data_IF_333214265358
#
_entry.id   IF_333214265358
#
_cell.length_a   1.000
_cell.length_b   1.000
_cell.length_c   1.000
_cell.angle_alpha   90.00
_cell.angle_beta   90.00
_cell.angle_gamma   90.00
#
_symmetry.space_group_name_H-M   'P 1'
#
loop_
_entity.id
_entity.type
_entity.pdbx_description
1 polymer ?
#
# COMPACT_ATOMS: atom_id res chain seq x y z
N UNK A 1 33.76 32.50 57.29
CA UNK A 1 32.65 33.52 57.23
C UNK A 1 33.02 32.87 55.23
N UNK A 2 31.76 32.44 54.98
CA UNK A 2 31.80 32.54 53.43
C UNK A 2 30.42 32.98 53.38
N UNK A 3 30.40 34.00 52.08
CA UNK A 3 28.87 34.56 51.90
C UNK A 3 28.86 34.25 50.94
N UNK A 4 27.43 34.07 50.86
CA UNK A 4 26.37 33.52 50.07
C UNK A 4 25.68 34.70 49.01
N UNK A 5 26.38 34.88 47.94
CA UNK A 5 25.68 36.05 47.34
C UNK A 5 24.61 35.10 46.22
N UNK A 6 23.42 35.47 46.48
CA UNK A 6 22.14 35.79 45.98
C UNK A 6 22.15 36.15 44.71
N UNK A 7 21.76 35.72 43.51
CA UNK A 7 21.33 36.34 42.17
C UNK A 7 20.02 36.63 41.77
N UNK A 8 19.34 37.78 41.79
CA UNK A 8 18.01 37.79 41.47
C UNK A 8 17.82 37.02 39.66
N UNK A 9 16.89 36.58 39.75
CA UNK A 9 16.66 35.72 37.97
C UNK A 9 15.49 37.04 38.27
N UNK A 10 15.31 37.90 37.06
CA UNK A 10 14.49 38.55 36.64
C UNK A 10 14.13 37.60 35.52
N UNK A 11 13.17 37.06 35.53
CA UNK A 11 12.26 36.55 34.55
C UNK A 11 11.63 37.88 33.05
N UNK A 12 11.57 37.99 32.13
CA UNK A 12 11.23 38.88 31.18
C UNK A 12 10.11 38.19 30.49
N UNK A 13 9.23 37.91 30.77
CA UNK A 13 7.94 37.56 30.18
C UNK A 13 7.52 38.55 28.49
N UNK A 14 8.10 38.26 27.74
CA UNK A 14 8.17 39.29 26.30
C UNK A 14 6.99 38.24 25.56
N UNK A 15 6.08 38.30 26.18
CA UNK A 15 4.79 37.89 25.11
C UNK A 15 4.52 39.07 23.24
N UNK A 16 5.68 37.98 22.80
CA UNK A 16 5.86 38.81 21.17
C UNK A 16 4.38 38.20 21.18
N UNK A 17 3.33 38.43 20.25
CA UNK A 17 2.03 38.18 19.55
C UNK A 17 2.32 38.10 17.93
N UNK A 18 3.18 36.56 17.99
CA UNK A 18 3.43 36.34 16.84
C UNK A 18 2.06 36.34 15.81
N UNK A 19 1.73 37.24 15.24
CA UNK A 19 0.72 36.81 13.48
C UNK A 19 0.69 35.85 12.73
N UNK A 20 0.44 34.53 13.48
CA UNK A 20 0.42 33.35 12.80
C UNK A 20 -0.18 33.55 11.84
N UNK A 21 0.23 33.53 10.39
CA UNK A 21 -0.67 33.86 8.96
C UNK A 21 -0.91 32.70 8.50
N UNK A 22 -2.35 31.99 8.96
CA UNK A 22 -2.64 30.21 8.87
C UNK A 22 -2.93 30.40 7.29
N UNK A 23 -2.36 29.73 6.65
CA UNK A 23 -2.28 29.96 5.09
C UNK A 23 -3.62 29.60 4.57
N UNK A 24 -4.04 30.32 3.78
CA UNK A 24 -5.33 30.34 3.27
C UNK A 24 -5.98 29.22 2.55
N UNK A 25 -5.71 27.61 3.03
CA UNK A 25 -7.03 26.68 3.13
C UNK A 25 -7.90 26.85 3.67
N UNK A 26 -8.75 26.76 2.52
CA UNK A 26 -9.96 27.29 2.78
C UNK A 26 -10.68 26.37 4.03
N UNK A 27 -11.58 27.11 4.65
CA UNK A 27 -12.02 27.22 6.14
C UNK A 27 -12.93 26.18 6.38
N UNK A 28 -12.91 24.92 5.41
CA UNK A 28 -13.67 23.81 5.85
C UNK A 28 -12.96 22.67 6.06
N UNK A 29 -13.29 22.62 7.72
CA UNK A 29 -12.15 21.05 8.00
C UNK A 29 -12.73 19.68 7.53
N UNK A 30 -11.82 19.15 6.48
CA UNK A 30 -12.18 17.90 5.57
C UNK A 30 -12.76 17.22 6.65
N UNK A 31 -13.94 16.24 5.80
CA UNK A 31 -14.80 15.80 6.61
C UNK A 31 -14.01 14.15 6.65
N UNK A 32 -14.85 12.99 7.69
CA UNK A 32 -13.75 11.93 7.88
C UNK A 32 -14.88 11.06 7.31
N UNK A 33 -14.20 10.17 6.88
CA UNK A 33 -15.00 8.92 5.64
C UNK A 33 -13.89 7.94 6.27
N UNK A 34 -14.74 6.87 6.94
CA UNK A 34 -14.59 6.22 7.11
C UNK A 34 -12.65 5.83 7.97
N UNK A 35 -12.57 6.70 8.62
CA UNK A 35 -11.31 7.38 9.21
C UNK A 35 -10.34 7.98 8.17
N UNK A 36 -10.42 7.93 6.85
CA UNK A 36 -9.81 8.64 6.02
C UNK A 36 -9.97 10.23 5.87
N UNK A 37 -9.60 10.80 6.01
CA UNK A 37 -8.98 12.57 5.15
C UNK A 37 -8.55 13.04 4.37
N UNK A 38 -9.85 13.24 3.84
CA UNK A 38 -8.76 14.17 1.96
C UNK A 38 -8.50 15.29 2.15
N UNK A 39 -7.26 15.73 1.95
CA UNK A 39 -7.17 17.27 1.55
C UNK A 39 -6.75 17.29 0.03
N UNK A 40 -7.10 18.28 -0.61
CA UNK A 40 -6.99 18.71 -1.91
C UNK A 40 -6.18 19.72 -1.90
N UNK A 41 -5.84 19.71 -3.13
CA UNK A 41 -4.37 21.07 -3.26
C UNK A 41 -2.97 20.76 -3.62
N UNK A 42 -2.16 21.98 -3.72
CA UNK A 42 -1.01 21.86 -3.72
C UNK A 42 -0.40 21.84 -2.26
N UNK A 43 0.49 20.95 -2.20
CA UNK A 43 1.32 20.88 -0.84
C UNK A 43 1.87 22.48 -0.33
N UNK A 44 2.20 22.63 0.77
CA UNK A 44 2.33 24.08 1.10
C UNK A 44 3.98 24.61 0.96
N UNK A 45 3.93 25.67 0.18
CA UNK A 45 5.09 26.38 -0.17
C UNK A 45 5.60 27.18 0.34
N UNK A 46 7.12 27.46 0.36
CA UNK A 46 7.50 28.38 1.08
C UNK A 46 8.09 29.25 0.34
N UNK A 47 8.10 31.03 0.34
CA UNK A 47 8.24 32.17 -0.59
C UNK A 47 9.33 31.54 -1.66
N UNK A 48 10.39 30.82 -1.55
CA UNK A 48 11.06 30.48 -2.32
C UNK A 48 10.51 29.45 -3.67
N UNK A 49 9.14 29.34 -3.23
CA UNK A 49 8.70 28.03 -4.10
C UNK A 49 8.82 26.67 -3.59
N UNK A 50 9.78 26.37 -2.79
CA UNK A 50 10.21 25.34 -2.25
C UNK A 50 8.76 24.55 -1.58
N UNK A 51 8.96 23.05 -1.33
CA UNK A 51 7.77 22.06 -0.27
C UNK A 51 8.18 23.12 1.17
N UNK A 52 7.03 23.36 2.01
CA UNK A 52 6.93 23.85 3.06
C UNK A 52 6.67 22.16 4.06
N UNK A 53 8.35 21.53 4.51
CA UNK A 53 7.85 20.40 5.04
C UNK A 53 7.28 20.63 6.27
N UNK A 54 7.95 21.54 7.19
CA UNK A 54 7.39 21.95 8.39
C UNK A 54 5.63 21.97 8.89
N UNK A 55 5.38 23.24 7.23
CA UNK A 55 3.68 23.29 7.64
C UNK A 55 2.68 22.21 7.01
N UNK A 56 3.46 20.96 6.65
CA UNK A 56 3.23 20.10 6.20
C UNK A 56 2.82 19.03 7.34
N UNK A 57 3.93 19.11 8.20
CA UNK A 57 4.12 18.11 9.07
C UNK A 57 2.89 18.76 10.53
N UNK A 58 2.81 20.13 10.68
CA UNK A 58 1.91 20.79 11.24
C UNK A 58 0.56 20.35 10.86
N UNK A 59 0.11 20.10 9.67
CA UNK A 59 -0.94 19.80 8.89
C UNK A 59 -1.45 18.32 9.55
N UNK A 60 -0.59 17.56 9.18
CA UNK A 60 -0.85 16.29 9.25
C UNK A 60 -1.34 15.73 10.64
N UNK A 61 -0.11 16.51 11.52
CA UNK A 61 -0.63 16.28 13.27
C UNK A 61 -1.79 16.64 13.84
N UNK A 62 -2.47 17.70 12.81
CA UNK A 62 -3.58 18.52 13.43
C UNK A 62 -4.64 17.52 12.79
N UNK A 63 -4.58 16.40 11.88
CA UNK A 63 -5.69 15.88 11.31
C UNK A 63 -5.59 14.55 11.75
N UNK A 64 -4.24 14.11 12.48
CA UNK A 64 -4.23 13.04 13.53
C UNK A 64 -4.85 12.87 15.09
N UNK A 65 -4.68 14.25 14.84
CA UNK A 65 -5.11 14.67 16.78
C UNK A 65 -6.63 14.77 16.45
N UNK A 66 -7.53 14.59 15.64
CA UNK A 66 -9.18 14.41 15.41
C UNK A 66 -9.31 12.50 15.34
N UNK A 67 -10.55 12.63 16.31
CA UNK A 67 -10.84 11.35 17.02
C UNK A 67 -11.33 10.64 15.60
N UNK A 68 -10.83 9.10 15.34
CA UNK A 68 -11.28 8.50 14.25
C UNK A 68 -10.63 8.07 13.08
N UNK A 69 -9.50 9.33 12.78
CA UNK A 69 -9.08 9.78 12.01
C UNK A 69 -7.09 8.19 12.16
N UNK A 70 -7.69 7.85 10.99
CA UNK A 70 -6.45 6.39 10.37
C UNK A 70 -5.73 6.91 9.16
N UNK A 71 -6.16 7.58 8.80
CA UNK A 71 -5.62 8.15 7.04
C UNK A 71 -5.74 9.15 6.86
N UNK A 72 -4.56 10.17 6.12
CA UNK A 72 -4.79 11.32 5.76
C UNK A 72 -3.83 11.22 4.18
N UNK A 73 -5.02 11.81 3.39
CA UNK A 73 -4.29 11.60 1.73
C UNK A 73 -4.64 12.99 1.19
N UNK A 74 -3.44 13.52 0.78
CA UNK A 74 -3.14 14.56 -0.22
C UNK A 74 -3.25 14.00 -1.74
N UNK A 75 -4.57 14.87 -2.57
CA UNK A 75 -4.91 14.49 -3.66
C UNK A 75 -4.73 15.71 -4.41
N UNK A 76 -4.12 15.55 -5.49
CA UNK A 76 -3.69 16.34 -6.73
C UNK A 76 -2.63 17.45 -6.88
N UNK A 77 -1.54 16.22 -6.18
CA UNK A 77 -0.30 17.05 -5.71
C UNK A 77 0.53 17.31 -7.10
N UNK A 78 0.60 18.62 -6.99
CA UNK A 78 1.25 18.95 -8.47
C UNK A 78 2.63 19.20 -8.28
N UNK A 79 3.72 18.10 -8.35
CA UNK A 79 4.92 18.18 -8.28
C UNK A 79 5.98 17.47 -9.73
N UNK A 80 6.51 18.52 -9.70
CA UNK A 80 7.88 18.05 -10.97
C UNK A 80 8.39 16.89 -10.56
N UNK A 81 8.85 16.17 -11.93
CA UNK A 81 9.49 14.72 -11.84
C UNK A 81 11.28 15.18 -10.57
N UNK A 82 11.42 16.17 -10.69
CA UNK A 82 12.88 16.15 -10.08
C UNK A 82 12.43 16.57 -8.52
N UNK A 83 11.08 17.35 -8.65
CA UNK A 83 10.69 17.94 -6.99
C UNK A 83 10.55 16.31 -6.36
N UNK A 84 9.79 15.44 -7.22
CA UNK A 84 9.44 14.11 -6.91
C UNK A 84 10.52 13.07 -6.58
N UNK A 85 11.61 13.00 -7.61
CA UNK A 85 12.96 12.71 -7.00
C UNK A 85 13.54 13.02 -5.74
N UNK A 86 13.68 14.16 -5.39
CA UNK A 86 14.50 14.62 -4.37
C UNK A 86 13.86 14.59 -3.00
N UNK A 87 12.13 14.59 -3.05
CA UNK A 87 11.60 14.41 -2.08
C UNK A 87 11.41 13.06 -1.31
N UNK A 88 10.54 11.91 -2.84
CA UNK A 88 10.82 11.32 -2.39
C UNK A 88 11.75 10.00 -2.09
N UNK A 89 12.67 10.28 -3.15
CA UNK A 89 13.89 9.05 -3.51
C UNK A 89 15.11 9.48 -2.32
N UNK A 90 15.48 10.44 -1.49
CA UNK A 90 16.32 11.15 -1.39
C UNK A 90 17.20 9.90 -0.09
N UNK A 91 18.34 9.41 -0.57
CA UNK A 91 19.00 8.45 0.82
C UNK A 91 19.46 9.48 1.81
N UNK A 92 19.27 10.99 1.89
CA UNK A 92 19.82 11.51 2.93
C UNK A 92 18.26 11.30 4.55
N UNK A 93 18.01 11.22 5.26
CA UNK A 93 17.16 11.19 6.17
C UNK A 93 16.30 12.75 6.55
N UNK A 94 17.20 13.34 6.23
CA UNK A 94 16.48 14.95 6.85
C UNK A 94 16.38 15.83 5.49
N UNK A 95 16.55 15.13 4.30
CA UNK A 95 15.79 15.70 2.93
C UNK A 95 14.79 14.42 2.28
N UNK A 96 14.33 13.35 2.93
CA UNK A 96 13.53 11.87 2.84
C UNK A 96 12.29 12.88 3.29
N UNK A 97 11.02 12.86 2.65
CA UNK A 97 10.03 14.17 2.74
C UNK A 97 8.95 12.32 4.21
N UNK A 98 8.74 11.46 3.19
CA UNK A 98 8.53 10.17 3.83
C UNK A 98 9.11 10.09 5.47
N UNK A 99 10.16 10.10 5.05
CA UNK A 99 11.04 10.13 6.67
C UNK A 99 10.22 11.04 7.71
N UNK A 100 10.23 12.19 7.04
CA UNK A 100 10.20 13.46 8.26
C UNK A 100 9.17 13.07 8.40
N UNK A 101 7.66 12.93 7.61
CA UNK A 101 6.29 12.68 8.47
C UNK A 101 6.40 11.43 9.13
N UNK A 102 7.23 10.35 9.12
CA UNK A 102 6.47 9.37 9.78
C UNK A 102 7.22 9.65 11.32
N UNK A 103 7.20 10.91 11.48
CA UNK A 103 7.77 11.14 12.69
C UNK A 103 6.64 11.84 13.17
N UNK A 104 5.44 12.47 12.71
CA UNK A 104 3.97 12.88 12.95
C UNK A 104 3.36 11.42 12.71
N UNK A 105 3.52 10.85 12.25
CA UNK A 105 2.84 9.41 12.24
C UNK A 105 2.75 8.99 13.26
N UNK A 106 1.39 8.96 14.28
CA UNK A 106 1.43 7.86 15.31
C UNK A 106 1.73 6.49 15.30
N UNK A 107 2.45 5.90 16.58
CA UNK A 107 2.21 4.40 16.58
C UNK A 107 0.95 4.52 17.32
N UNK A 108 0.04 3.53 17.08
CA UNK A 108 -1.29 3.35 17.60
C UNK A 108 -1.04 1.60 17.90
N UNK A 109 -1.10 1.01 18.92
CA UNK A 109 -1.15 -0.33 19.28
C UNK A 109 -2.03 -1.01 18.72
N UNK A 110 -1.83 -1.28 17.76
CA UNK A 110 -2.14 -2.12 16.78
C UNK A 110 -3.38 -1.36 15.49
N UNK A 111 -3.66 -0.41 15.36
CA UNK A 111 -4.23 0.69 14.59
C UNK A 111 -2.94 1.42 13.99
N UNK A 112 -3.33 0.55 11.93
CA UNK A 112 -2.32 1.22 11.15
C UNK A 112 -2.80 2.90 11.05
N UNK A 113 -1.79 3.69 10.88
CA UNK A 113 -1.51 4.86 10.82
C UNK A 113 -1.06 5.17 9.37
N UNK A 114 -1.62 5.92 8.37
CA UNK A 114 -0.84 6.07 7.13
C UNK A 114 -1.36 7.77 6.51
N UNK A 115 0.05 8.40 5.95
CA UNK A 115 -0.50 9.25 5.10
C UNK A 115 0.00 8.70 3.70
N UNK A 116 -0.70 9.60 2.91
CA UNK A 116 -0.72 9.01 1.27
C UNK A 116 -0.52 10.33 0.78
N UNK A 117 0.09 10.51 -0.24
CA UNK A 117 0.59 11.49 -1.39
C UNK A 117 -0.27 10.59 -2.55
N UNK A 118 -1.00 11.73 -3.38
CA UNK A 118 -1.50 11.00 -4.33
C UNK A 118 -1.39 11.92 -5.41
N UNK A 119 -0.75 11.49 -6.89
CA UNK A 119 -0.87 12.40 -8.54
C UNK A 119 -1.33 11.65 -9.16
N UNK A 120 -1.70 11.56 -10.37
CA UNK A 120 -2.13 10.89 -11.54
C UNK A 120 -1.55 9.71 -11.77
N UNK A 121 0.08 10.22 -11.96
CA UNK A 121 1.30 9.38 -12.23
C UNK A 121 1.79 8.85 -11.13
N UNK A 122 1.81 9.04 -9.87
CA UNK A 122 2.51 8.72 -8.39
C UNK A 122 1.76 8.72 -7.55
N UNK A 123 2.19 7.64 -6.70
CA UNK A 123 1.75 7.33 -5.68
C UNK A 123 2.73 7.34 -3.99
N UNK A 124 2.97 8.51 -3.18
CA UNK A 124 3.94 7.84 -1.90
C UNK A 124 3.23 7.51 -0.86
N UNK A 125 3.50 6.86 -0.28
CA UNK A 125 2.65 6.66 1.17
C UNK A 125 3.69 6.02 2.31
N UNK A 126 3.25 6.44 3.56
CA UNK A 126 4.06 6.40 4.21
C UNK A 126 3.12 5.78 5.27
N UNK A 127 3.27 5.21 6.42
CA UNK A 127 2.82 4.66 7.80
C UNK A 127 3.30 3.84 8.51
N UNK A 128 2.64 3.27 10.31
CA UNK A 128 2.95 2.67 10.83
C UNK A 128 1.76 1.29 11.33
N UNK A 129 2.51 0.14 11.18
CA UNK A 129 1.74 -0.75 11.67
C UNK A 129 2.68 -1.78 12.26
N UNK A 130 1.51 -2.14 13.87
CA UNK A 130 2.49 -2.95 14.73
C UNK A 130 3.94 -2.39 15.35
N UNK A 131 3.90 -0.48 14.97
CA UNK A 131 5.04 -0.18 15.48
C UNK A 131 6.13 0.29 13.88
N UNK A 132 6.31 -0.35 13.43
CA UNK A 132 6.99 -0.98 12.08
C UNK A 132 6.70 0.93 11.33
N UNK A 133 7.54 0.45 10.62
CA UNK A 133 7.80 2.09 9.74
C UNK A 133 7.65 1.39 8.56
N UNK A 134 6.53 1.49 7.41
CA UNK A 134 6.26 1.04 6.52
C UNK A 134 6.04 2.57 5.07
N UNK A 135 6.57 2.34 3.85
CA UNK A 135 6.97 2.89 2.96
C UNK A 135 6.50 2.42 1.74
N UNK A 136 5.91 3.22 0.79
CA UNK A 136 5.64 2.71 -0.38
C UNK A 136 5.81 3.49 -1.36
N UNK A 137 6.45 3.40 -2.58
CA UNK A 137 6.47 4.63 -3.59
C UNK A 137 6.34 4.02 -5.06
N UNK A 138 5.33 4.23 -6.00
CA UNK A 138 5.24 4.03 -6.98
C UNK A 138 4.99 5.19 -8.27
N UNK A 139 5.37 4.93 -9.06
CA UNK A 139 5.04 5.58 -10.32
C UNK A 139 5.90 7.08 -10.68
N UNK A 140 7.19 6.75 -9.82
CA UNK A 140 8.54 7.18 -9.96
C UNK A 140 9.38 6.80 -10.28
N UNK A 141 9.64 7.27 -11.47
CA UNK A 141 11.03 6.74 -12.04
C UNK A 141 12.38 6.37 -11.02
N UNK A 142 13.19 5.02 -11.14
CA UNK A 142 13.94 4.59 -10.26
C UNK A 142 15.14 4.66 -11.44
N UNK A 143 15.15 5.04 -12.20
CA UNK A 143 16.60 4.50 -13.50
C UNK A 143 17.90 5.22 -13.16
N UNK A 144 17.40 6.62 -12.37
CA UNK A 144 18.87 7.52 -12.38
C UNK A 144 19.32 6.95 -10.47
N UNK A 145 18.56 6.18 -9.47
CA UNK A 145 19.29 5.61 -8.39
C UNK A 145 20.33 5.04 -8.73
N UNK A 146 21.89 4.95 -8.19
CA UNK A 146 22.34 4.53 -7.64
C UNK A 146 21.80 3.36 -6.53
N UNK A 147 22.93 2.35 -6.53
CA UNK A 147 22.40 1.17 -5.31
C UNK A 147 22.49 1.58 -3.89
N UNK A 148 23.95 2.40 -3.71
CA UNK A 148 23.78 2.86 -2.76
C UNK A 148 22.79 3.78 -2.18
N UNK A 149 22.28 4.70 -3.21
CA UNK A 149 21.17 5.82 -2.81
C UNK A 149 19.88 4.38 -2.26
N UNK A 150 20.00 3.14 -3.28
CA UNK A 150 18.86 2.34 -3.23
C UNK A 150 18.69 1.45 -1.67
N UNK A 151 20.46 1.46 -1.01
CA UNK A 151 20.51 0.65 -0.11
C UNK A 151 20.33 1.50 1.01
N UNK A 152 20.46 3.18 0.77
CA UNK A 152 20.31 4.23 1.93
C UNK A 152 18.82 4.46 2.14
N UNK A 153 18.59 4.25 1.28
CA UNK A 153 16.86 4.34 0.92
C UNK A 153 15.72 3.29 1.68
N UNK A 154 16.38 2.07 1.86
CA UNK A 154 16.14 1.22 2.10
C UNK A 154 16.25 1.06 3.72
N UNK A 155 17.85 1.89 4.13
CA UNK A 155 17.59 1.60 5.39
C UNK A 155 17.20 2.51 6.47
N UNK A 156 16.46 3.43 5.73
CA UNK A 156 15.50 4.41 6.20
C UNK A 156 14.30 3.65 6.98
N UNK A 157 13.70 2.21 6.31
CA UNK A 157 12.68 2.32 6.87
C UNK A 157 12.61 0.49 7.53
N UNK A 158 11.65 0.19 7.70
CA UNK A 158 11.49 -1.51 8.75
C UNK A 158 10.78 -2.34 7.05
N UNK A 159 10.21 -1.64 6.23
CA UNK A 159 9.86 -1.99 4.96
C UNK A 159 9.67 -0.83 4.08
N UNK A 160 10.26 -1.05 2.92
CA UNK A 160 10.21 0.27 1.81
C UNK A 160 10.08 -0.70 0.68
N UNK A 161 9.10 -0.64 -0.18
CA UNK A 161 8.12 -0.91 -1.63
C UNK A 161 8.61 0.38 -2.49
N UNK A 162 9.27 0.04 -3.43
CA UNK A 162 9.60 0.58 -4.78
C UNK A 162 8.98 -0.31 -5.85
N UNK A 163 8.17 0.45 -6.50
CA UNK A 163 7.39 -0.27 -7.75
C UNK A 163 7.83 1.39 -8.78
N UNK A 164 8.46 0.76 -10.32
CA UNK A 164 9.02 2.00 -11.02
C UNK A 164 8.00 2.10 -11.67
N UNK A 165 8.11 3.32 -12.39
CA UNK A 165 7.16 3.88 -13.35
C UNK A 165 6.88 2.88 -14.79
N UNK A 166 8.32 2.53 -15.15
CA UNK A 166 8.77 1.77 -16.03
C UNK A 166 7.61 -0.01 -16.16
N UNK A 167 7.65 -0.27 -14.84
CA UNK A 167 7.24 -1.79 -14.61
C UNK A 167 5.72 -1.94 -14.88
N UNK A 168 5.15 -0.70 -14.95
CA UNK A 168 3.42 -0.44 -15.26
C UNK A 168 3.05 -0.40 -16.67
N UNK A 169 4.35 -0.89 -17.87
CA UNK A 169 4.37 -1.39 -19.12
C UNK A 169 4.42 -2.56 -20.00
N UNK A 170 5.00 -3.14 -19.16
CA UNK A 170 5.55 -4.87 -19.58
C UNK A 170 5.34 -5.36 -18.92
N UNK A 171 4.69 -6.66 -19.30
CA UNK A 171 4.72 -8.25 -18.64
C UNK A 171 3.43 -8.80 -17.67
N UNK A 172 2.39 -8.25 -17.76
CA UNK A 172 1.26 -9.26 -17.55
C UNK A 172 0.70 -10.54 -18.35
N UNK A 173 1.61 -10.07 -19.50
CA UNK A 173 0.88 -11.00 -20.79
C UNK A 173 1.75 -12.22 -20.72
N UNK A 174 3.22 -12.24 -19.88
CA UNK A 174 3.55 -14.26 -20.46
C UNK A 174 4.22 -14.67 -19.40
N UNK A 175 3.41 -14.52 -17.80
CA UNK A 175 3.86 -14.74 -16.48
C UNK A 175 2.66 -16.46 -16.31
N UNK A 176 1.92 -16.72 -18.02
CA UNK A 176 1.00 -17.76 -17.93
C UNK A 176 1.45 -18.94 -18.80
N UNK A 177 3.12 -19.07 -19.05
CA UNK A 177 3.51 -20.25 -19.71
C UNK A 177 4.92 -20.64 -19.28
N UNK A 178 4.46 -21.79 -18.60
CA UNK A 178 5.82 -22.72 -18.05
C UNK A 178 5.43 -23.14 -16.85
N UNK A 179 4.47 -23.90 -16.07
CA UNK A 179 4.08 -25.58 -15.82
C UNK A 179 4.33 -26.33 -17.02
N UNK A 180 5.87 -26.76 -17.19
CA UNK A 180 6.36 -27.80 -17.83
C UNK A 180 5.29 -28.76 -16.98
N UNK A 181 4.15 -29.13 -18.32
CA UNK A 181 3.56 -30.63 -17.67
C UNK A 181 4.45 -31.53 -18.70
N UNK A 182 5.37 -32.30 -17.18
CA UNK A 182 6.52 -33.83 -17.65
C UNK A 182 5.09 -34.60 -18.06
N UNK A 183 4.19 -34.88 -18.93
CA UNK A 183 4.11 -36.24 -19.68
C UNK A 183 3.97 -36.71 -18.61
N UNK A 184 2.64 -37.36 -18.12
CA UNK A 184 1.59 -38.20 -17.60
C UNK A 184 1.27 -39.01 -19.00
N UNK A 185 1.82 -39.74 -19.65
CA UNK A 185 1.79 -40.69 -20.10
C UNK A 185 1.03 -41.77 -19.49
N UNK A 186 0.05 -42.00 -18.98
CA UNK A 186 -0.69 -42.89 -18.42
C UNK A 186 -0.68 -44.26 -19.56
N UNK A 187 -0.35 -45.12 -20.31
CA UNK A 187 -1.57 -46.31 -20.40
C UNK A 187 -1.82 -47.12 -19.72
N UNK A 188 -3.78 -47.51 -19.48
CA UNK A 188 -3.92 -47.92 -18.59
C UNK A 188 -3.33 -49.24 -18.18
N UNK A 189 -3.25 -49.93 -17.39
CA UNK A 189 -3.95 -51.58 -17.25
C UNK A 189 -4.12 -51.66 -15.53
N UNK A 190 -5.50 -51.33 -15.24
CA UNK A 190 -5.71 -53.25 -14.98
C UNK A 190 -4.95 -54.31 -14.09
N UNK A 191 -5.02 -54.19 -12.89
CA UNK A 191 -5.62 -55.58 -12.43
C UNK A 191 -4.46 -56.16 -11.61
N UNK A 192 -5.01 -57.35 -10.42
CA UNK A 192 -3.93 -57.97 -9.75
C UNK A 192 -2.90 -57.01 -8.46
N UNK A 193 -2.87 -57.36 -7.45
CA UNK A 193 -3.26 -58.86 -6.47
C UNK A 193 -1.73 -59.29 -6.26
N UNK A 194 -2.01 -59.48 -4.97
CA UNK A 194 -0.69 -60.01 -4.09
C UNK A 194 0.60 -59.48 -3.82
N UNK A 195 1.15 -58.94 -2.67
CA UNK A 195 1.43 -60.71 -1.62
C UNK A 195 2.98 -60.93 -1.63
N UNK A 196 3.01 -61.51 -0.62
CA UNK A 196 4.19 -61.59 0.08
C UNK A 196 5.57 -61.21 0.05
N UNK A 197 5.86 -60.75 1.37
CA UNK A 197 6.95 -60.88 2.68
C UNK A 197 8.37 -61.47 1.15
N UNK A 198 9.59 -60.92 1.80
CA UNK A 198 10.87 -61.72 1.37
C UNK A 198 11.88 -60.86 2.17
N UNK A 199 12.73 -61.89 2.89
CA UNK A 199 13.76 -61.43 3.67
C UNK A 199 14.92 -61.45 3.02
N UNK A 200 15.91 -61.15 3.19
CA UNK A 200 17.60 -61.14 3.15
C UNK A 200 18.09 -61.65 1.98
N UNK A 201 19.41 -61.99 1.89
CA UNK A 201 20.44 -61.22 2.42
C UNK A 201 21.47 -61.62 0.91
N UNK A 202 22.50 -60.62 1.20
CA UNK A 202 23.98 -60.93 0.57
C UNK A 202 24.06 -60.96 -0.72
N UNK A 203 25.50 -59.89 -0.73
CA UNK A 203 26.31 -60.18 -2.02
C UNK A 203 27.56 -59.11 -1.59
N UNK A 204 28.82 -59.95 -1.60
CA UNK A 204 30.01 -59.03 -1.27
C UNK A 204 30.48 -58.72 -2.87
N UNK A 205 31.50 -57.85 -2.81
CA UNK A 205 32.29 -57.53 -3.73
C UNK A 205 33.46 -56.78 -3.49
N UNK A 206 34.45 -58.01 -3.67
CA UNK A 206 35.83 -57.61 -2.79
C UNK A 206 36.64 -56.71 -4.00
N UNK A 207 37.11 -55.22 -3.96
CA UNK A 207 37.78 -54.82 -4.67
C UNK A 207 39.46 -54.29 -3.69
N UNK A 208 39.94 -54.54 -3.80
CA UNK A 208 41.47 -54.23 -3.50
C UNK A 208 42.11 -53.19 -3.95
N UNK A 209 42.68 -52.07 -3.64
CA UNK A 209 43.76 -50.94 -4.18
C UNK A 209 43.92 -49.83 -3.16
N UNK A 210 44.90 -50.55 -2.36
CA UNK A 210 46.13 -50.08 -1.93
C UNK A 210 46.12 -47.98 -1.54
N UNK A 211 46.67 -47.73 -0.54
CA UNK A 211 47.62 -46.98 0.01
C UNK A 211 47.01 -45.45 -0.23
N UNK A 212 47.35 -44.77 1.09
CA UNK A 212 46.92 -43.09 0.35
C UNK A 212 46.71 -43.08 2.12
N UNK A 213 47.84 -42.15 3.12
CA UNK A 213 48.05 -41.54 3.79
C UNK A 213 46.98 -40.82 4.12
N UNK A 214 46.26 -40.22 4.64
CA UNK A 214 45.63 -38.96 5.20
C UNK A 214 45.12 -38.65 6.44
N UNK A 215 45.98 -38.66 7.51
CA UNK A 215 45.20 -38.27 8.54
C UNK A 215 45.09 -36.78 8.82
N UNK A 216 43.80 -36.48 8.36
CA UNK A 216 43.47 -34.87 9.17
C UNK A 216 42.73 -34.45 8.19
N UNK A 217 41.32 -34.84 8.31
CA UNK A 217 39.98 -33.64 8.34
C UNK A 217 38.65 -34.19 8.54
N UNK A 218 38.62 -34.54 9.98
CA UNK A 218 37.49 -34.81 10.75
C UNK A 218 37.02 -33.32 11.30
N UNK A 219 36.14 -33.07 10.72
CA UNK A 219 35.23 -31.68 10.84
C UNK A 219 34.84 -30.54 9.75
N UNK A 220 34.90 -30.99 8.49
CA UNK A 220 34.13 -30.28 7.61
C UNK A 220 32.59 -30.92 6.91
N UNK A 221 32.34 -31.95 7.18
CA UNK A 221 30.79 -32.45 7.40
C UNK A 221 29.58 -31.55 8.21
N UNK A 222 29.87 -31.32 8.89
CA UNK A 222 29.21 -31.05 10.42
C UNK A 222 28.18 -29.43 10.01
N UNK A 223 29.76 -28.51 9.14
CA UNK A 223 29.12 -27.09 9.05
C UNK A 223 28.92 -27.11 8.21
N UNK A 224 28.82 -27.96 6.53
CA UNK A 224 27.71 -27.84 5.50
C UNK A 224 26.01 -28.51 6.06
N UNK A 225 26.05 -29.43 7.01
CA UNK A 225 24.62 -29.77 7.85
C UNK A 225 23.76 -28.40 8.30
N UNK A 226 24.83 -27.56 9.31
CA UNK A 226 24.12 -25.95 9.84
C UNK A 226 23.81 -25.18 9.13
N UNK A 227 24.66 -25.37 7.93
CA UNK A 227 24.23 -24.48 7.08
C UNK A 227 22.72 -24.27 6.35
N UNK A 228 23.14 -25.60 6.16
CA UNK A 228 21.49 -25.60 4.70
C UNK A 228 20.04 -25.86 5.69
N UNK A 229 20.11 -26.42 7.10
CA UNK A 229 18.91 -25.95 8.17
C UNK A 229 18.76 -25.00 8.37
N UNK A 230 19.83 -23.74 8.50
CA UNK A 230 19.36 -22.16 8.71
C UNK A 230 19.12 -21.53 7.33
N UNK A 231 19.34 -22.26 6.21
CA UNK A 231 18.92 -21.76 5.23
C UNK A 231 17.35 -22.35 4.48
N UNK A 232 17.40 -23.41 5.15
CA UNK A 232 15.76 -23.88 5.04
C UNK A 232 14.61 -23.18 6.04
N UNK A 233 15.18 -22.83 7.72
CA UNK A 233 14.69 -21.84 8.34
C UNK A 233 13.91 -20.62 8.12
N UNK A 234 15.16 -19.83 6.80
CA UNK A 234 15.03 -18.41 6.64
C UNK A 234 14.60 -18.73 5.50
N UNK A 235 14.49 -19.10 4.70
CA UNK A 235 13.15 -19.60 3.25
C UNK A 235 11.70 -19.62 3.45
N UNK A 236 11.55 -20.43 5.08
CA UNK A 236 9.77 -21.14 5.43
C UNK A 236 9.66 -19.54 5.99
N UNK A 237 10.35 -18.64 6.77
CA UNK A 237 9.79 -17.42 7.15
C UNK A 237 10.16 -16.34 6.24
N UNK A 238 10.94 -16.32 5.48
CA UNK A 238 10.70 -15.59 3.88
C UNK A 238 9.70 -16.08 3.53
N UNK A 239 8.75 -16.78 3.06
CA UNK A 239 7.73 -17.61 2.54
C UNK A 239 6.65 -16.99 2.97
N UNK A 240 6.62 -16.76 4.64
CA UNK A 240 5.04 -16.46 5.18
C UNK A 240 4.76 -15.43 5.14
N UNK A 241 5.98 -14.71 5.24
CA UNK A 241 6.37 -13.27 5.48
C UNK A 241 5.38 -12.45 4.12
N UNK A 242 6.13 -13.25 3.05
CA UNK A 242 5.92 -12.51 1.65
C UNK A 242 4.50 -12.92 1.22
N UNK A 243 3.69 -14.29 2.01
CA UNK A 243 2.51 -14.40 1.02
C UNK A 243 1.25 -13.63 2.03
N UNK A 244 1.52 -13.54 3.51
CA UNK A 244 0.87 -12.84 4.45
C UNK A 244 0.79 -11.16 3.59
N UNK A 245 1.89 -10.77 3.55
CA UNK A 245 1.96 -9.21 3.04
C UNK A 245 1.25 -8.98 1.19
N UNK A 246 1.61 -9.85 0.55
CA UNK A 246 0.93 -10.11 -0.67
C UNK A 246 -0.91 -10.46 -0.46
N UNK A 247 -1.46 -10.71 0.36
CA UNK A 247 -2.69 -10.89 0.43
C UNK A 247 -3.08 -9.81 0.94
N UNK A 248 -2.75 -8.94 1.69
CA UNK A 248 -3.47 -7.74 2.50
C UNK A 248 -3.34 -6.85 1.59
N UNK A 249 -1.83 -6.64 0.80
CA UNK A 249 -1.76 -5.26 -0.06
C UNK A 249 -2.48 -5.67 -0.96
N UNK A 250 -3.18 -6.75 -1.37
CA UNK A 250 -3.89 -6.96 -3.05
C UNK A 250 -5.73 -7.14 -2.51
N UNK A 251 -5.89 -7.44 -0.99
CA UNK A 251 -7.25 -7.13 -1.09
C UNK A 251 -7.64 -5.59 -0.56
N UNK A 252 -6.94 -4.51 -0.37
CA UNK A 252 -7.15 -3.36 0.28
C UNK A 252 -6.90 -2.82 -1.01
N UNK A 253 -5.72 -2.84 -2.16
CA UNK A 253 -5.73 -2.35 -3.11
C UNK A 253 -7.21 -2.43 -4.11
N UNK A 254 -6.98 -3.48 -4.43
CA UNK A 254 -8.21 -3.88 -5.37
C UNK A 254 -9.63 -3.84 -4.78
N UNK A 255 -9.82 -3.38 -3.57
CA UNK A 255 -11.15 -2.68 -2.97
C UNK A 255 -11.28 -1.78 -3.26
N UNK A 256 -10.43 -1.07 -2.61
CA UNK A 256 -10.20 0.36 -3.48
C UNK A 256 -10.20 1.17 -4.80
N UNK A 257 -9.83 0.56 -5.88
CA UNK A 257 -9.65 0.66 -7.11
C UNK A 257 -11.20 0.30 -7.95
N UNK A 258 -11.55 -0.99 -7.18
CA UNK A 258 -12.82 -1.05 -7.81
C UNK A 258 -13.86 -0.14 -7.35
N UNK A 259 -13.98 0.63 -6.43
CA UNK A 259 -14.52 1.50 -5.59
C UNK A 259 -14.83 2.51 -6.13
N UNK A 260 -13.30 3.29 -6.07
CA UNK A 260 -13.17 4.36 -7.28
C UNK A 260 -13.21 4.20 -8.71
N UNK A 261 -13.28 3.54 -9.50
CA UNK A 261 -13.47 3.02 -11.15
C UNK A 261 -15.30 3.03 -10.63
N UNK A 262 -15.54 2.32 -10.19
CA UNK A 262 -17.49 2.36 -10.04
C UNK A 262 -18.23 3.75 -9.73
N UNK A 263 -17.10 4.38 -8.80
CA UNK A 263 -17.78 5.68 -8.85
C UNK A 263 -17.38 6.91 -9.65
N UNK A 264 -16.40 6.94 -10.91
CA UNK A 264 -16.46 7.51 -10.93
C UNK A 264 -17.67 7.05 -12.82
N UNK A 265 -17.43 5.79 -13.42
CA UNK A 265 -18.22 5.36 -14.34
C UNK A 265 -19.69 5.73 -14.55
N UNK A 266 -20.18 5.39 -12.83
CA UNK A 266 -21.42 5.80 -12.30
C UNK A 266 -21.71 7.82 -12.43
N UNK A 267 -21.04 7.99 -12.51
CA UNK A 267 -20.92 9.60 -12.32
C UNK A 267 -21.06 9.95 -13.60
N UNK A 268 -20.34 9.54 -14.39
CA UNK A 268 -19.93 9.82 -15.81
C UNK A 268 -21.41 9.64 -16.73
N UNK A 269 -21.89 8.30 -16.61
CA UNK A 269 -23.22 8.06 -17.33
C UNK A 269 -24.23 8.11 -16.57
N UNK A 270 -24.29 8.95 -16.03
CA UNK A 270 -25.50 9.37 -15.21
C UNK A 270 -25.66 10.91 -15.67
N UNK A 271 -24.86 11.27 -15.98
CA UNK A 271 -24.45 12.84 -16.55
C UNK A 271 -24.83 13.05 -18.17
N UNK A 272 -23.88 11.65 -18.65
CA UNK A 272 -24.46 11.73 -19.72
C UNK A 272 -26.33 11.46 -20.48
N UNK A 273 -27.01 10.15 -19.59
CA UNK A 273 -28.09 9.38 -19.50
C UNK A 273 -29.32 11.27 -19.65
N UNK A 274 -28.85 11.69 -18.41
CA UNK A 274 -29.82 13.00 -18.33
C UNK A 274 -29.64 14.37 -19.01
N UNK A 275 -28.38 14.12 -19.92
CA UNK A 275 -28.33 15.09 -21.23
C UNK A 275 -28.94 14.93 -22.02
N UNK A 276 -28.71 13.54 -22.48
CA UNK A 276 -29.73 12.96 -23.36
C UNK A 276 -31.19 12.94 -23.21
N UNK A 277 -31.94 12.63 -22.24
CA UNK A 277 -33.33 12.53 -21.73
C UNK A 277 -33.37 14.52 -22.09
N UNK A 278 -33.01 15.00 -21.42
CA UNK A 278 -33.13 16.53 -22.08
C UNK A 278 -33.23 16.96 -23.67
N UNK A 279 -32.08 16.60 -23.85
CA UNK A 279 -32.23 16.74 -25.48
C UNK A 279 -33.28 16.15 -26.62
N UNK A 280 -33.62 14.62 -25.90
CA UNK A 280 -34.94 14.03 -26.34
C UNK A 280 -36.21 14.82 -26.10
N UNK A 281 -36.18 15.81 -24.88
CA UNK A 281 -37.21 16.33 -24.20
C UNK A 281 -37.54 17.91 -25.21
N UNK A 282 -36.51 18.35 -25.56
CA UNK A 282 -36.45 19.57 -26.29
C UNK A 282 -36.92 18.99 -27.97
N UNK A 283 -36.17 17.59 -28.46
CA UNK A 283 -36.66 17.33 -29.51
C UNK A 283 -38.36 16.58 -30.35
N UNK A 284 -38.70 17.06 -28.93
CA UNK A 284 -40.30 16.15 -29.26
C UNK A 284 -41.26 17.13 -29.46
N UNK A 285 -41.59 17.56 -30.93
CA UNK A 285 -42.96 18.47 -31.19
C UNK A 285 -43.86 18.24 -30.57
N UNK A 286 -44.35 19.51 -30.46
CA UNK A 286 -45.87 19.76 -29.62
C UNK A 286 -46.78 18.43 -29.32
N UNK A 287 -46.37 17.65 -27.98
CA UNK A 287 -47.25 16.63 -27.74
C UNK A 287 -48.74 17.15 -27.95
N UNK A 288 -49.95 16.80 -28.28
CA UNK A 288 -50.82 17.37 -28.52
C UNK A 288 -51.75 17.30 -27.46
N UNK A 289 -52.15 18.35 -26.46
CA UNK A 289 -52.36 17.93 -24.87
C UNK A 289 -53.61 16.90 -24.72
N UNK A 290 -52.69 16.53 -24.23
CA UNK A 290 -52.97 14.63 -23.54
C UNK A 290 -54.78 14.97 -22.92
N UNK A 291 -56.09 14.92 -23.79
CA UNK A 291 -57.54 14.78 -23.48
C UNK A 291 -57.60 14.13 -21.88
N UNK A 292 -58.07 14.02 -21.39
CA UNK A 292 -58.75 13.81 -19.94
C UNK A 292 -58.63 12.12 -19.80
N UNK A 293 -58.30 11.80 -19.46
CA UNK A 293 -57.90 10.19 -19.23
C UNK A 293 -59.25 9.95 -18.31
N UNK A 294 -60.39 9.02 -18.84
CA UNK A 294 -61.64 8.61 -18.01
C UNK A 294 -61.18 8.17 -17.08
N UNK A 295 -62.36 8.42 -15.88
CA UNK A 295 -61.88 7.70 -14.57
C UNK A 295 -62.04 6.19 -14.32
N UNK A 296 -60.81 5.62 -14.28
CA UNK A 296 -60.29 4.72 -14.26
C UNK A 296 -60.91 3.61 -12.94
N UNK A 297 -61.60 2.58 -13.04
CA UNK A 297 -62.69 1.73 -12.31
C UNK A 297 -62.02 1.65 -11.23
N UNK A 298 -62.39 2.18 -9.87
CA UNK A 298 -61.86 1.43 -8.75
C UNK A 298 -61.16 0.21 -8.95
N UNK A 299 -59.90 -0.06 -8.71
CA UNK A 299 -59.61 -1.46 -8.74
C UNK A 299 -60.04 -2.29 -7.01
N UNK A 300 -60.33 -3.59 -7.79
CA UNK A 300 -61.03 -3.90 -6.49
C UNK A 300 -59.78 -4.88 -5.59
N UNK A 301 -60.18 -4.55 -4.51
CA UNK A 301 -59.53 -5.24 -2.98
C UNK A 301 -58.35 -6.24 -3.47
N UNK A 302 -57.56 -6.23 -3.02
CA UNK A 302 -56.18 -6.87 -3.35
C UNK A 302 -56.61 -8.08 -2.00
N UNK A 303 -56.80 -9.28 -2.30
CA UNK A 303 -57.22 -10.39 -1.33
C UNK A 303 -55.82 -10.42 -0.33
N UNK A 304 -55.51 -10.36 1.16
CA UNK A 304 -54.84 -10.46 1.71
C UNK A 304 -54.01 -11.71 2.09
N UNK A 305 -52.55 -11.65 1.73
CA UNK A 305 -52.18 -12.85 0.65
C UNK A 305 -51.59 -13.56 2.51
N UNK A 306 -52.13 -14.44 3.16
CA UNK A 306 -51.90 -14.75 4.58
C UNK A 306 -51.67 -15.97 3.91
N UNK A 307 -49.90 -16.49 4.72
CA UNK A 307 -49.58 -17.60 4.89
C UNK A 307 -48.20 -17.79 3.41
N UNK A 308 -46.81 -17.91 3.93
CA UNK A 308 -46.20 -19.05 4.27
C UNK A 308 -45.65 -19.24 5.28
N UNK A 309 -45.38 -20.46 6.16
CA UNK A 309 -44.81 -20.73 7.41
C UNK A 309 -43.51 -20.74 7.17
#
# INVERSE_FOLDING_TARGET
>A
MRRIARIPTAIWLLSGLAMLTIPAWGQTTPPIQNGQVEIFGSLPRTTSGEVNVEALRQTIQTQFARPGVQEVQFRNVSLTEAEQRVLFLSGDPDKNLLRQISDVVPSSNGTERNVTFRSDDFRARVGREEGQLRARIEGIDQSQLTDAERQNLRAQFDRLRLEGASDRGGNQANNRGGRGGGDNSGPGSRNSGHGSDNSGPGSANSGSGRGGDNSGRGGQHDIRNVNDDRREDRRADRQLDRREDRRDDRQLDRREDRREDRQLDRREDRREDRQQDRVAEMDRPDRPDRHERPDRPDRPDRPDRSGHN
#
